data_IF_208763046379
#
_entry.id   IF_208763046379
#
_cell.length_a   1.000
_cell.length_b   1.000
_cell.length_c   1.000
_cell.angle_alpha   90.00
_cell.angle_beta   90.00
_cell.angle_gamma   90.00
#
_symmetry.space_group_name_H-M   'P 1'
#
loop_
_entity.id
_entity.type
_entity.pdbx_description
1 polymer ?
#
# COMPACT_ATOMS: atom_id res chain seq x y z
N UNK A 1 -19.85 -65.64 -1.49
CA UNK A 1 -20.54 -64.83 -2.07
C UNK A 1 -20.77 -63.59 -1.13
N UNK A 2 -20.87 -62.36 -1.53
CA UNK A 2 -21.01 -61.32 -0.97
C UNK A 2 -21.24 -60.89 0.45
N UNK A 3 -20.74 -59.65 1.23
CA UNK A 3 -19.90 -58.70 0.29
C UNK A 3 -20.57 -57.30 1.72
N UNK A 4 -19.44 -56.32 1.52
CA UNK A 4 -19.83 -55.28 2.00
C UNK A 4 -19.57 -54.81 3.50
N UNK A 5 -18.50 -53.99 3.86
CA UNK A 5 -18.29 -52.76 5.01
C UNK A 5 -19.26 -52.52 5.79
N UNK A 6 -18.93 -52.09 6.83
CA UNK A 6 -18.38 -50.37 6.93
C UNK A 6 -18.46 -50.30 8.40
N UNK A 7 -17.33 -49.18 8.64
CA UNK A 7 -16.97 -48.35 9.68
C UNK A 7 -17.05 -49.27 10.79
N UNK A 8 -15.58 -48.75 11.30
CA UNK A 8 -14.98 -48.63 12.79
C UNK A 8 -15.27 -46.73 12.70
N UNK A 9 -16.35 -47.18 14.30
CA UNK A 9 -16.19 -45.99 15.14
C UNK A 9 -16.50 -46.38 16.55
N UNK A 10 -15.46 -46.02 17.41
CA UNK A 10 -15.87 -46.25 19.10
C UNK A 10 -14.56 -46.14 19.32
N UNK A 11 -14.03 -45.79 20.31
CA UNK A 11 -13.94 -45.26 21.85
C UNK A 11 -11.99 -45.81 21.91
N UNK A 12 -11.48 -45.66 22.04
CA UNK A 12 -9.94 -45.51 22.89
C UNK A 12 -10.41 -45.09 24.05
N UNK A 13 -10.09 -46.24 24.81
CA UNK A 13 -10.09 -45.55 26.44
C UNK A 13 -8.61 -45.95 26.83
N UNK A 14 -7.34 -45.18 27.12
CA UNK A 14 -6.33 -45.08 27.25
C UNK A 14 -6.00 -45.37 29.49
N UNK A 15 -5.34 -46.50 29.74
CA UNK A 15 -5.98 -46.64 31.16
C UNK A 15 -4.77 -45.59 31.96
N UNK A 16 -5.06 -45.31 33.06
CA UNK A 16 -5.21 -44.36 34.22
C UNK A 16 -3.35 -44.40 34.58
N UNK A 17 -2.31 -44.40 33.92
CA UNK A 17 -1.18 -43.70 34.50
C UNK A 17 -0.60 -42.67 34.61
N UNK A 18 -0.74 -42.13 36.12
CA UNK A 18 0.65 -40.88 36.11
C UNK A 18 0.64 -39.80 36.11
N UNK A 19 -0.10 -39.02 36.89
CA UNK A 19 -0.14 -37.49 37.57
C UNK A 19 1.26 -37.59 38.47
N UNK A 20 2.05 -36.25 37.59
CA UNK A 20 3.26 -35.47 38.06
C UNK A 20 4.17 -35.13 36.36
N UNK A 21 4.22 -35.46 35.68
CA UNK A 21 4.08 -34.60 34.04
C UNK A 21 3.84 -34.05 34.04
N UNK A 22 2.36 -33.69 34.32
CA UNK A 22 1.60 -32.81 33.89
C UNK A 22 1.54 -31.61 34.12
N UNK A 23 2.46 -30.74 35.25
CA UNK A 23 2.35 -29.61 34.98
C UNK A 23 3.49 -28.92 34.27
N UNK A 24 4.34 -29.57 33.79
CA UNK A 24 5.28 -28.89 33.04
C UNK A 24 5.43 -28.40 31.64
N UNK A 25 4.18 -29.38 31.18
CA UNK A 25 3.47 -29.70 30.25
C UNK A 25 2.59 -28.64 30.04
N UNK A 26 1.54 -28.73 30.53
CA UNK A 26 0.76 -27.96 30.33
C UNK A 26 0.87 -26.66 30.83
N UNK A 27 1.83 -26.55 31.79
CA UNK A 27 2.91 -24.74 31.86
C UNK A 27 3.45 -24.20 30.51
N UNK A 28 4.35 -25.00 29.83
CA UNK A 28 5.02 -24.54 28.59
C UNK A 28 3.63 -24.64 27.44
N UNK A 29 2.45 -25.54 27.47
CA UNK A 29 1.36 -25.04 26.40
C UNK A 29 0.75 -23.76 27.08
N UNK A 30 0.41 -23.43 28.25
CA UNK A 30 -0.48 -22.24 28.61
C UNK A 30 0.89 -21.16 28.44
N UNK A 31 2.03 -21.28 28.66
CA UNK A 31 3.31 -20.45 27.43
C UNK A 31 2.75 -20.04 26.07
N UNK A 32 3.11 -20.87 25.82
CA UNK A 32 2.77 -20.92 24.46
C UNK A 32 1.05 -20.49 23.93
N UNK A 33 0.41 -20.70 24.75
CA UNK A 33 -0.93 -20.41 24.24
C UNK A 33 -0.89 -18.84 24.23
N UNK A 34 -0.40 -18.45 25.78
CA UNK A 34 -0.56 -17.01 26.30
C UNK A 34 0.54 -16.28 25.01
N UNK A 35 1.73 -16.46 24.82
CA UNK A 35 2.57 -15.96 23.67
C UNK A 35 1.82 -15.82 22.62
N UNK A 36 0.77 -16.75 22.10
CA UNK A 36 0.22 -16.69 20.75
C UNK A 36 -1.18 -16.14 20.58
N UNK A 37 -1.54 -15.40 21.96
CA UNK A 37 -2.99 -14.49 22.06
C UNK A 37 -2.41 -13.36 22.05
N UNK A 38 -1.36 -12.61 22.53
CA UNK A 38 -0.25 -11.64 22.56
C UNK A 38 -0.07 -11.20 21.22
N UNK A 39 0.24 -12.38 19.82
CA UNK A 39 0.55 -12.25 18.96
C UNK A 39 -0.75 -11.42 17.81
N UNK A 40 -1.77 -12.41 18.26
CA UNK A 40 -3.19 -12.10 17.70
C UNK A 40 -3.79 -10.36 17.25
N UNK A 41 -3.15 -9.67 18.53
CA UNK A 41 -3.78 -8.43 18.32
C UNK A 41 -3.68 -6.79 17.87
N UNK A 42 -2.61 -7.30 16.66
CA UNK A 42 -2.69 -6.10 15.70
C UNK A 42 -2.91 -6.02 14.12
N UNK A 43 -4.61 -6.26 14.64
CA UNK A 43 -5.34 -6.07 13.38
C UNK A 43 -5.71 -4.46 13.52
N UNK A 44 -4.57 -3.33 13.43
CA UNK A 44 -5.07 -1.91 13.47
C UNK A 44 -5.49 -1.73 12.34
N UNK A 45 -6.78 -2.22 12.05
CA UNK A 45 -7.41 -1.03 10.88
C UNK A 45 -7.03 0.34 10.65
N UNK A 46 -6.00 0.72 9.95
CA UNK A 46 -5.35 1.85 9.77
C UNK A 46 -6.65 2.22 8.78
N UNK A 47 -7.22 2.81 9.23
CA UNK A 47 -8.01 3.92 8.72
C UNK A 47 -6.74 4.83 8.44
N UNK A 48 -6.56 5.02 6.95
CA UNK A 48 -5.09 5.57 6.36
C UNK A 48 -5.96 6.79 6.02
N UNK A 49 -5.81 7.48 7.40
CA UNK A 49 -5.61 8.92 7.61
C UNK A 49 -4.29 9.15 6.49
N UNK A 50 -4.33 9.47 5.45
CA UNK A 50 -3.32 10.08 4.22
C UNK A 50 -3.16 11.53 4.90
N UNK A 51 -2.54 11.69 5.51
CA UNK A 51 -1.75 12.87 6.15
C UNK A 51 -1.58 13.41 5.26
N UNK A 52 -2.42 14.70 4.36
CA UNK A 52 -2.14 15.27 3.42
C UNK A 52 -1.45 15.98 2.94
N UNK A 53 -0.07 15.84 3.80
CA UNK A 53 1.02 16.70 3.61
C UNK A 53 0.51 18.20 2.60
N UNK A 54 0.31 19.20 3.40
CA UNK A 54 -0.01 20.70 2.39
C UNK A 54 1.09 21.26 1.82
N UNK A 55 1.22 21.51 0.78
CA UNK A 55 2.28 22.19 -0.13
C UNK A 55 2.42 23.43 0.08
N UNK A 56 3.15 24.16 0.22
CA UNK A 56 2.98 25.62 0.10
C UNK A 56 3.72 26.05 -1.32
N UNK A 57 3.46 26.99 -1.35
CA UNK A 57 3.50 27.24 -2.82
C UNK A 57 5.30 27.89 -3.62
N UNK A 58 6.44 27.82 -2.02
CA UNK A 58 7.69 28.47 -2.40
C UNK A 58 8.16 26.80 -2.50
N UNK A 59 7.58 25.71 -1.50
CA UNK A 59 8.14 24.32 -2.19
C UNK A 59 7.64 23.95 -3.37
N UNK A 60 6.66 23.94 -3.67
CA UNK A 60 6.55 23.89 -5.25
C UNK A 60 7.49 24.27 -6.04
N UNK A 61 7.74 25.62 -5.97
CA UNK A 61 8.63 26.22 -6.80
C UNK A 61 9.92 25.91 -6.64
N UNK A 62 10.32 25.11 -5.59
CA UNK A 62 11.80 24.73 -5.42
C UNK A 62 11.67 23.71 -5.76
N UNK A 63 10.89 22.44 -6.04
CA UNK A 63 10.78 21.73 -6.73
C UNK A 63 10.72 21.24 -8.10
N UNK A 64 9.68 22.44 -8.81
CA UNK A 64 9.77 22.59 -9.90
C UNK A 64 11.16 23.31 -10.87
N UNK A 65 12.20 23.93 -9.82
CA UNK A 65 13.31 24.20 -9.98
C UNK A 65 14.34 22.86 -10.16
N UNK A 66 14.20 22.14 -9.53
CA UNK A 66 14.49 20.76 -9.74
C UNK A 66 14.73 20.29 -10.71
N UNK A 67 15.31 20.68 -11.67
CA UNK A 67 15.35 19.41 -13.29
C UNK A 67 15.46 18.01 -12.86
N UNK A 68 16.22 17.53 -12.08
CA UNK A 68 16.81 16.67 -11.77
C UNK A 68 15.04 15.73 -10.73
N UNK A 69 15.27 15.99 -10.09
CA UNK A 69 13.34 15.82 -9.00
C UNK A 69 13.02 15.67 -10.47
N UNK A 70 12.43 16.69 -10.94
CA UNK A 70 11.66 16.53 -11.97
C UNK A 70 11.59 15.49 -12.73
N UNK A 71 12.55 15.65 -13.90
CA UNK A 71 13.14 13.96 -14.49
C UNK A 71 12.86 12.91 -13.93
N UNK A 72 13.12 12.62 -12.68
CA UNK A 72 12.74 11.25 -11.53
C UNK A 72 11.35 10.97 -11.43
N UNK A 73 10.67 12.51 -11.33
CA UNK A 73 9.10 12.12 -11.19
C UNK A 73 8.56 11.92 -12.47
N UNK A 74 9.13 12.30 -13.45
CA UNK A 74 8.42 11.96 -14.89
C UNK A 74 8.65 10.44 -15.42
N UNK A 75 9.82 10.28 -14.91
CA UNK A 75 10.10 8.99 -15.25
C UNK A 75 9.36 8.01 -14.67
N UNK A 76 9.25 7.92 -13.38
CA UNK A 76 7.99 7.68 -12.32
C UNK A 76 6.44 7.27 -12.72
N UNK A 77 6.36 8.70 -13.39
CA UNK A 77 4.81 8.23 -14.17
C UNK A 77 4.72 7.38 -15.28
N UNK A 78 6.32 7.62 -16.03
CA UNK A 78 6.06 6.81 -17.10
C UNK A 78 6.40 5.20 -16.91
N UNK A 79 6.48 5.09 -15.80
CA UNK A 79 6.81 3.59 -14.88
C UNK A 79 8.44 3.04 -15.41
N UNK A 80 9.28 4.01 -15.85
CA UNK A 80 10.76 3.67 -16.33
C UNK A 80 11.84 3.61 -15.29
N UNK A 81 11.03 3.84 -13.77
CA UNK A 81 12.10 3.62 -12.57
C UNK A 81 11.20 4.35 -11.24
N UNK A 82 11.40 3.09 -10.03
CA UNK A 82 10.57 2.75 -8.73
C UNK A 82 10.22 4.54 -8.72
N UNK A 83 8.79 4.98 -8.24
CA UNK A 83 8.56 6.10 -7.61
C UNK A 83 8.87 5.93 -6.06
N UNK A 84 8.89 7.16 -5.48
CA UNK A 84 8.94 7.52 -4.00
C UNK A 84 7.75 8.01 -3.65
N UNK A 85 6.83 7.82 -2.65
CA UNK A 85 5.43 8.77 -2.25
C UNK A 85 4.84 9.18 -3.02
N UNK A 86 5.99 10.64 -3.03
CA UNK A 86 4.91 11.76 -4.02
C UNK A 86 4.78 11.31 -5.19
N UNK A 87 6.26 10.72 -5.99
CA UNK A 87 5.25 10.18 -7.47
C UNK A 87 4.56 9.05 -7.64
N UNK A 88 4.33 8.33 -6.63
CA UNK A 88 3.00 7.23 -6.29
C UNK A 88 2.01 8.22 -6.91
N UNK A 89 1.52 9.47 -5.74
CA UNK A 89 0.18 10.55 -5.60
C UNK A 89 0.03 10.66 -7.03
N UNK A 90 1.83 11.27 -7.66
CA UNK A 90 1.10 11.90 -9.44
C UNK A 90 0.75 11.16 -9.92
N UNK A 91 1.60 9.93 -9.54
CA UNK A 91 0.85 8.60 -10.56
C UNK A 91 -0.53 8.64 -10.76
N UNK A 92 -1.20 8.11 -9.44
CA UNK A 92 -2.29 7.90 -9.37
C UNK A 92 -3.30 8.87 -9.83
N UNK A 93 -3.14 10.34 -9.78
CA UNK A 93 -3.83 11.61 -10.05
C UNK A 93 -3.48 12.35 -11.64
N UNK A 94 -2.30 11.56 -11.92
CA UNK A 94 -2.36 11.85 -13.81
C UNK A 94 -3.27 11.65 -14.53
N UNK A 95 -4.18 10.45 -14.62
CA UNK A 95 -5.07 10.26 -15.47
C UNK A 95 -6.41 11.00 -14.83
N UNK A 96 -6.09 11.43 -14.01
CA UNK A 96 -7.67 12.21 -14.06
C UNK A 96 -7.31 13.99 -14.39
N UNK A 97 -6.47 14.46 -14.33
CA UNK A 97 -5.64 15.68 -14.27
C UNK A 97 -5.44 15.75 -15.95
N UNK A 98 -4.91 14.84 -16.36
CA UNK A 98 -4.82 15.15 -17.80
C UNK A 98 -5.61 15.35 -18.72
N UNK A 99 -6.96 14.68 -17.83
CA UNK A 99 -9.04 14.58 -18.77
C UNK A 99 -9.02 15.88 -18.66
N UNK A 100 -8.76 16.81 -17.55
CA UNK A 100 -9.17 18.08 -16.86
C UNK A 100 -10.59 17.72 -15.47
N UNK A 101 -10.57 16.97 -15.03
CA UNK A 101 -10.41 16.43 -13.37
C UNK A 101 -10.14 16.46 -12.38
N UNK A 102 -10.06 16.40 -11.39
CA UNK A 102 -9.64 16.35 -10.10
C UNK A 102 -10.40 16.23 -9.12
N UNK A 103 -10.65 14.85 -9.13
CA UNK A 103 -12.14 14.87 -7.85
C UNK A 103 -11.34 14.74 -6.69
N UNK A 104 -10.69 14.30 -6.18
CA UNK A 104 -9.75 14.67 -5.05
C UNK A 104 -8.98 15.76 -5.11
N UNK A 105 -8.61 16.46 -5.58
CA UNK A 105 -8.05 17.86 -5.09
C UNK A 105 -8.46 19.12 -4.55
N UNK A 106 -8.17 19.79 -3.78
CA UNK A 106 -8.56 21.57 -3.15
C UNK A 106 -8.13 22.37 -4.46
N UNK A 107 -9.25 23.28 -4.19
CA UNK A 107 -8.54 24.57 -4.73
C UNK A 107 -7.21 24.93 -5.19
N UNK A 108 -6.52 24.98 -3.59
CA UNK A 108 -5.11 25.52 -4.36
C UNK A 108 -4.48 24.23 -4.80
N UNK A 109 -4.41 22.94 -4.55
CA UNK A 109 -3.72 22.13 -5.42
C UNK A 109 -4.00 21.91 -6.77
N UNK A 110 -5.70 22.53 -7.09
CA UNK A 110 -5.57 22.55 -8.86
C UNK A 110 -4.66 23.78 -9.13
N UNK A 111 -4.16 25.00 -8.60
CA UNK A 111 -3.83 25.93 -9.21
C UNK A 111 -2.51 25.34 -9.30
N UNK A 112 -1.90 24.73 -7.91
CA UNK A 112 -0.05 24.28 -8.50
C UNK A 112 -0.40 23.17 -9.19
N UNK A 113 -1.31 22.25 -9.85
CA UNK A 113 -1.46 21.61 -10.57
C UNK A 113 -0.72 22.01 -11.79
N UNK A 114 -1.76 23.20 -12.09
CA UNK A 114 -1.90 23.85 -13.33
C UNK A 114 -0.63 24.72 -13.74
N UNK A 115 -0.21 25.16 -12.42
CA UNK A 115 1.15 25.87 -12.53
C UNK A 115 2.35 24.67 -12.78
N UNK A 116 2.28 23.26 -12.76
CA UNK A 116 3.12 22.45 -12.58
C UNK A 116 3.13 21.79 -14.13
N UNK A 117 1.86 21.83 -14.81
CA UNK A 117 1.91 21.07 -16.23
C UNK A 117 2.04 22.78 -17.19
N UNK A 118 1.88 23.75 -16.79
CA UNK A 118 2.33 24.92 -17.45
C UNK A 118 3.93 24.91 -17.53
N UNK A 119 4.62 24.19 -16.56
CA UNK A 119 6.08 24.23 -16.09
C UNK A 119 6.73 23.12 -17.14
N UNK A 120 5.74 22.15 -17.26
CA UNK A 120 6.00 20.94 -18.11
C UNK A 120 5.98 20.97 -19.13
N UNK A 121 5.46 21.18 -19.49
CA UNK A 121 5.32 21.80 -20.91
C UNK A 121 6.19 22.50 -21.80
N UNK A 122 5.95 23.92 -21.08
CA UNK A 122 7.43 24.70 -21.35
C UNK A 122 9.17 24.12 -21.49
N UNK A 123 9.33 23.55 -20.75
CA UNK A 123 10.55 22.76 -19.86
C UNK A 123 10.75 21.29 -20.45
N UNK A 124 9.99 20.44 -20.58
CA UNK A 124 10.23 18.90 -20.90
C UNK A 124 9.28 18.71 -21.66
N UNK A 125 9.09 19.07 -22.92
CA UNK A 125 7.92 18.65 -24.16
C UNK A 125 8.01 17.52 -24.22
N UNK A 126 9.57 16.56 -24.11
CA UNK A 126 9.19 15.35 -24.71
C UNK A 126 8.73 14.27 -23.99
N UNK A 127 9.06 14.40 -22.36
CA UNK A 127 8.29 13.69 -21.46
C UNK A 127 7.14 13.76 -21.28
N UNK A 128 6.41 15.25 -21.37
CA UNK A 128 5.01 15.77 -21.50
C UNK A 128 4.10 15.15 -22.36
N UNK A 129 4.79 15.14 -23.85
CA UNK A 129 4.26 14.34 -24.53
C UNK A 129 4.17 12.48 -24.61
N UNK A 130 5.12 12.19 -23.86
CA UNK A 130 5.07 10.40 -23.68
C UNK A 130 3.79 10.41 -22.43
N UNK A 131 3.79 11.49 -21.33
CA UNK A 131 2.72 11.40 -20.49
C UNK A 131 1.02 11.62 -21.23
N UNK A 132 1.20 12.37 -21.80
CA UNK A 132 -0.12 12.58 -22.61
C UNK A 132 -0.53 11.45 -23.25
N UNK A 133 0.49 10.68 -23.90
CA UNK A 133 -0.13 9.22 -24.79
C UNK A 133 -0.50 8.49 -23.62
N UNK A 134 0.64 8.31 -22.59
CA UNK A 134 0.12 7.10 -21.84
C UNK A 134 -1.36 7.40 -21.06
N UNK A 135 -1.46 8.26 -20.80
CA UNK A 135 -2.75 8.63 -19.65
C UNK A 135 -4.06 9.06 -20.35
N UNK A 136 -3.38 9.97 -21.44
CA UNK A 136 -5.19 11.26 -22.28
C UNK A 136 -5.05 9.79 -23.32
N UNK A 137 -4.08 9.19 -23.71
CA UNK A 137 -4.89 8.19 -25.15
C UNK A 137 -5.84 7.06 -24.45
#
# INVERSE_FOLDING_TARGET
MTGKVSSCSSSSSPPARRFIGLGLWAVMMAVVVLVLVQLAGMAEADATTTSRTQVSDEALDKALSDKRYLMRQLKCALGEVPCDPVGKRLKSLAPFVLRGACPQCTPAEMNQIKKTLAHLQRNFPSEWNKLVQTYAG
#
